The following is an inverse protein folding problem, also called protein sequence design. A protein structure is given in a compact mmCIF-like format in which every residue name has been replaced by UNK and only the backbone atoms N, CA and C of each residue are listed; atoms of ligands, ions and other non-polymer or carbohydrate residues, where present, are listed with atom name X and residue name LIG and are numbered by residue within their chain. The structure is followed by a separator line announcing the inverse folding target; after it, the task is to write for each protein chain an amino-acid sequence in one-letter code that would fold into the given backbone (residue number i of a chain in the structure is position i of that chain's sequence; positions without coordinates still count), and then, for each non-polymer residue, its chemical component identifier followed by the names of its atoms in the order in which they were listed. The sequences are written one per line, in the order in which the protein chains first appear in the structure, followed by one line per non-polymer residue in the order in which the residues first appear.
data_IF_549165646078
#
_entry.id   IF_549165646078
#
_cell.length_a   1.000
_cell.length_b   1.000
_cell.length_c   1.000
_cell.angle_alpha   90.00
_cell.angle_beta   90.00
_cell.angle_gamma   90.00
#
_symmetry.space_group_name_H-M   'P 1'
#
loop_
_entity.id
_entity.type
_entity.pdbx_description
1 polymer ?
#
# COMPACT_ATOMS: atom_id res chain seq x y z
N UNK A 1 -48.87 24.09 68.49
CA UNK A 1 -48.28 23.92 67.72
C UNK A 1 -48.44 23.12 66.03
N UNK A 2 -49.58 22.25 66.23
CA UNK A 2 -50.22 21.23 65.24
C UNK A 2 -51.41 22.17 64.12
N UNK A 3 -51.69 23.11 64.21
CA UNK A 3 -52.21 24.00 63.51
C UNK A 3 -51.03 24.35 62.33
N UNK A 4 -50.28 25.03 62.48
CA UNK A 4 -49.42 25.75 61.47
C UNK A 4 -48.28 24.83 60.61
N UNK A 5 -48.30 23.32 60.90
CA UNK A 5 -47.72 22.49 60.24
C UNK A 5 -48.01 22.06 58.97
N UNK A 6 -49.37 21.87 59.41
CA UNK A 6 -50.51 21.86 57.68
C UNK A 6 -50.18 22.65 56.47
N UNK A 7 -50.40 23.75 56.95
CA UNK A 7 -49.98 24.86 55.80
C UNK A 7 -48.47 25.24 55.79
N UNK A 8 -47.79 24.66 56.10
CA UNK A 8 -46.58 24.86 55.76
C UNK A 8 -46.15 23.62 54.94
N UNK A 9 -46.89 22.73 54.82
CA UNK A 9 -46.68 21.68 53.75
C UNK A 9 -47.41 21.65 52.67
N UNK A 10 -48.79 22.47 53.12
CA UNK A 10 -49.27 23.05 51.74
C UNK A 10 -48.72 23.93 50.38
N UNK A 11 -48.02 24.69 51.63
CA UNK A 11 -47.61 25.71 51.16
C UNK A 11 -46.19 25.56 49.95
N UNK A 12 -45.00 24.10 50.87
CA UNK A 12 -44.28 23.37 49.96
C UNK A 12 -45.17 22.98 48.98
N UNK A 13 -45.81 22.49 49.21
CA UNK A 13 -45.83 21.56 47.70
C UNK A 13 -46.85 22.58 46.59
N UNK A 14 -46.96 23.85 47.39
CA UNK A 14 -47.54 24.74 46.01
C UNK A 14 -46.52 25.38 45.26
N UNK A 15 -45.32 25.81 46.26
CA UNK A 15 -43.87 26.28 45.92
C UNK A 15 -43.50 25.08 44.42
N UNK A 16 -43.27 23.76 44.97
CA UNK A 16 -42.84 22.48 44.24
C UNK A 16 -43.80 22.76 42.95
N UNK A 17 -45.03 23.06 42.89
CA UNK A 17 -46.21 22.37 41.98
C UNK A 17 -45.75 23.71 40.97
N UNK A 18 -45.73 25.25 41.62
CA UNK A 18 -45.10 26.63 40.24
C UNK A 18 -44.01 26.25 39.89
N UNK A 19 -42.71 26.08 40.98
CA UNK A 19 -41.52 25.78 40.44
C UNK A 19 -41.67 24.80 38.82
N UNK A 20 -42.05 23.42 38.71
CA UNK A 20 -42.53 22.34 38.25
C UNK A 20 -43.17 22.93 36.64
N UNK A 21 -44.30 23.86 36.83
CA UNK A 21 -44.84 24.71 35.99
C UNK A 21 -44.04 25.85 35.31
N UNK A 22 -43.33 26.39 36.09
CA UNK A 22 -42.31 27.29 35.65
C UNK A 22 -40.85 27.03 34.56
N UNK A 23 -40.82 25.79 34.13
CA UNK A 23 -39.52 25.05 33.33
C UNK A 23 -39.96 24.24 32.78
N UNK A 24 -41.41 24.71 32.37
CA UNK A 24 -41.72 23.88 30.79
C UNK A 24 -41.85 25.15 30.02
N UNK A 25 -41.27 26.36 30.38
CA UNK A 25 -40.67 27.44 29.20
C UNK A 25 -39.71 26.90 28.44
N UNK A 26 -39.96 26.81 27.18
CA UNK A 26 -39.23 26.44 25.80
C UNK A 26 -38.07 25.87 26.21
N UNK A 27 -37.66 24.87 26.25
CA UNK A 27 -37.16 23.85 24.96
C UNK A 27 -37.20 24.09 23.75
N UNK A 28 -36.85 25.45 23.25
CA UNK A 28 -36.65 25.66 22.02
C UNK A 28 -35.92 24.40 21.36
N UNK A 29 -37.17 24.08 20.18
CA UNK A 29 -36.92 22.51 19.94
C UNK A 29 -35.57 22.98 18.63
N UNK A 30 -34.31 22.36 19.44
CA UNK A 30 -33.28 22.35 18.62
C UNK A 30 -33.86 22.28 17.43
N UNK A 31 -33.29 23.09 15.98
CA UNK A 31 -33.89 22.32 14.71
C UNK A 31 -33.61 21.31 14.75
N UNK A 32 -34.79 20.35 14.22
CA UNK A 32 -34.99 18.97 13.80
C UNK A 32 -33.35 18.49 13.01
N UNK A 33 -32.77 18.04 13.84
CA UNK A 33 -31.42 17.41 12.96
C UNK A 33 -31.62 17.22 11.67
N UNK A 34 -31.12 17.99 10.54
CA UNK A 34 -31.09 17.97 9.01
C UNK A 34 -31.55 16.21 8.75
N UNK A 35 -32.48 16.18 8.33
CA UNK A 35 -32.98 14.82 8.50
C UNK A 35 -31.75 13.98 7.62
N UNK A 36 -31.32 13.14 8.13
CA UNK A 36 -30.25 12.46 7.52
C UNK A 36 -30.67 12.23 6.24
N UNK A 37 -29.97 12.69 5.02
CA UNK A 37 -30.39 12.35 3.38
C UNK A 37 -30.35 10.97 3.30
N UNK A 38 -31.19 9.88 3.06
CA UNK A 38 -30.93 8.79 2.88
C UNK A 38 -29.71 8.30 2.05
N UNK A 39 -28.60 7.57 3.01
CA UNK A 39 -27.51 7.13 2.39
C UNK A 39 -27.51 6.46 1.27
N UNK A 40 -27.65 6.80 -0.11
CA UNK A 40 -27.81 5.84 -1.10
C UNK A 40 -26.55 4.83 -1.00
N UNK A 41 -26.98 3.61 -1.47
CA UNK A 41 -26.07 2.42 -1.57
C UNK A 41 -25.06 2.98 -2.72
N UNK A 42 -23.79 2.81 -2.51
CA UNK A 42 -22.53 2.97 -3.09
C UNK A 42 -22.83 1.94 -4.05
N UNK A 43 -22.71 1.96 -5.58
CA UNK A 43 -22.75 1.12 -6.31
C UNK A 43 -21.89 1.42 -6.83
N UNK A 44 -20.77 0.12 -6.51
CA UNK A 44 -18.98 0.29 -6.87
C UNK A 44 -19.06 -0.84 -8.33
N UNK A 45 -20.54 -1.32 -8.93
CA UNK A 45 -20.23 -2.07 -10.10
C UNK A 45 -19.40 -1.10 -11.34
N UNK A 46 -20.12 -0.13 -11.53
CA UNK A 46 -19.53 1.16 -12.51
C UNK A 46 -18.25 1.16 -12.60
N UNK A 47 -17.51 1.09 -11.48
CA UNK A 47 -15.58 1.73 -11.10
C UNK A 47 -15.37 0.67 -11.70
N UNK A 48 -15.61 -0.76 -10.67
CA UNK A 48 -14.73 -2.29 -11.24
C UNK A 48 -15.19 -2.66 -12.61
N UNK A 49 -16.06 -2.28 -13.23
CA UNK A 49 -16.51 -2.69 -14.90
C UNK A 49 -15.62 -1.80 -15.77
N UNK A 50 -15.16 -0.50 -15.34
CA UNK A 50 -14.47 0.32 -16.49
C UNK A 50 -13.27 0.18 -15.96
N UNK A 51 -12.48 -0.28 -14.88
CA UNK A 51 -11.17 -0.13 -14.69
C UNK A 51 -10.71 -1.85 -14.48
N UNK A 52 -11.89 -2.53 -14.33
CA UNK A 52 -10.43 -4.01 -14.86
C UNK A 52 -10.16 -4.38 -16.15
N UNK A 53 -10.62 -3.85 -17.58
CA UNK A 53 -9.71 -4.46 -18.37
C UNK A 53 -8.65 -3.68 -19.00
N UNK A 54 -8.00 -2.52 -17.83
CA UNK A 54 -7.23 -1.94 -17.73
C UNK A 54 -5.58 -2.74 -16.65
N UNK A 55 -6.38 -3.04 -15.59
CA UNK A 55 -5.45 -3.97 -14.74
C UNK A 55 -4.89 -5.58 -15.56
N UNK A 56 -3.74 -5.58 -15.22
CA UNK A 56 -3.12 -6.98 -15.93
C UNK A 56 -2.76 -7.48 -14.93
N UNK A 57 -2.08 -9.16 -14.92
CA UNK A 57 -1.43 -9.80 -14.38
C UNK A 57 0.26 -9.75 -15.23
N UNK A 58 1.08 -10.17 -14.31
CA UNK A 58 2.40 -9.72 -14.22
C UNK A 58 2.88 -10.78 -13.78
N UNK A 59 4.00 -11.86 -14.75
CA UNK A 59 4.88 -12.80 -14.05
C UNK A 59 5.97 -12.71 -14.54
N UNK A 60 6.87 -12.07 -13.23
CA UNK A 60 8.35 -12.26 -13.54
C UNK A 60 8.96 -13.69 -12.82
N UNK A 61 10.12 -13.84 -14.28
CA UNK A 61 11.13 -14.87 -13.88
C UNK A 61 11.94 -14.57 -13.97
N UNK A 62 12.83 -15.18 -13.13
CA UNK A 62 14.58 -15.43 -12.67
C UNK A 62 15.37 -16.14 -13.10
N UNK A 63 15.98 -16.66 -14.07
CA UNK A 63 16.57 -17.57 -15.10
C UNK A 63 17.59 -18.33 -13.68
N UNK A 64 17.84 -20.15 -13.70
CA UNK A 64 18.47 -20.27 -13.12
C UNK A 64 20.21 -19.70 -13.24
N UNK A 65 20.69 -19.46 -12.28
CA UNK A 65 22.13 -19.10 -12.78
C UNK A 65 22.84 -19.77 -11.91
N UNK A 66 24.09 -20.33 -12.31
CA UNK A 66 25.04 -21.09 -11.58
C UNK A 66 26.44 -19.79 -11.22
N UNK A 67 26.63 -19.28 -9.85
CA UNK A 67 27.00 -18.70 -9.07
C UNK A 67 27.85 -19.67 -8.40
N UNK A 68 29.27 -18.93 -8.82
CA UNK A 68 31.00 -19.75 -8.07
C UNK A 68 31.08 -18.55 -6.70
N UNK A 69 30.20 -19.30 -5.90
CA UNK A 69 30.44 -18.86 -4.43
C UNK A 69 31.46 -19.25 -3.82
N UNK A 70 32.43 -18.54 -3.23
CA UNK A 70 33.98 -18.90 -2.41
C UNK A 70 33.09 -19.09 -0.81
N UNK A 71 33.03 -19.99 -0.68
CA UNK A 71 32.35 -19.85 0.25
C UNK A 71 34.14 -20.72 1.64
N UNK A 72 34.07 -19.15 2.56
CA UNK A 72 34.66 -19.26 3.68
C UNK A 72 34.21 -20.56 4.82
N UNK A 73 35.10 -21.86 4.37
CA UNK A 73 33.83 -22.73 5.56
C UNK A 73 34.02 -22.10 6.90
N UNK A 74 32.86 -21.90 7.40
CA UNK A 74 32.63 -21.56 8.66
C UNK A 74 32.21 -23.14 9.09
N UNK A 75 33.13 -23.56 10.25
CA UNK A 75 33.44 -24.81 10.68
C UNK A 75 31.39 -25.28 10.78
N UNK A 76 30.26 -24.12 11.47
CA UNK A 76 29.31 -23.95 12.07
C UNK A 76 28.07 -24.16 11.20
N UNK A 77 28.18 -23.67 9.71
CA UNK A 77 27.58 -23.90 8.85
C UNK A 77 27.51 -25.13 7.85
N UNK A 78 28.89 -25.58 8.09
CA UNK A 78 28.64 -27.22 7.62
C UNK A 78 28.29 -28.27 8.44
N UNK A 79 27.79 -27.91 9.86
CA UNK A 79 27.05 -28.65 10.33
C UNK A 79 25.46 -28.69 10.82
N UNK A 80 25.05 -27.62 9.94
CA UNK A 80 23.15 -27.52 9.80
C UNK A 80 23.38 -28.19 8.18
N UNK A 81 24.25 -27.61 7.06
CA UNK A 81 24.24 -27.93 6.10
C UNK A 81 23.92 -29.77 5.84
N UNK A 82 24.73 -30.27 6.56
CA UNK A 82 24.97 -31.97 6.48
C UNK A 82 25.23 -32.65 7.41
N UNK A 83 24.56 -32.43 8.65
CA UNK A 83 24.37 -32.88 9.27
C UNK A 83 24.67 -34.57 9.70
N UNK A 84 25.02 -35.49 8.61
CA UNK A 84 25.33 -36.81 8.62
C UNK A 84 26.68 -37.26 8.11
N UNK A 85 27.30 -36.11 7.28
CA UNK A 85 28.53 -35.74 6.57
C UNK A 85 29.72 -35.58 7.23
N UNK A 86 29.43 -35.11 8.52
CA UNK A 86 30.46 -35.15 9.57
C UNK A 86 30.95 -35.97 10.64
N UNK A 87 30.51 -37.14 10.64
CA UNK A 87 30.79 -38.85 11.14
C UNK A 87 31.95 -39.61 10.23
N UNK A 88 31.84 -39.41 8.80
CA UNK A 88 32.55 -40.01 8.16
C UNK A 88 33.73 -39.87 7.47
N UNK A 89 34.34 -38.74 7.43
CA UNK A 89 35.80 -38.75 7.41
C UNK A 89 36.63 -38.04 7.97
N UNK A 90 37.81 -39.02 8.55
CA UNK A 90 38.98 -38.27 9.46
C UNK A 90 39.74 -37.66 8.72
N UNK A 91 39.98 -37.44 7.77
CA UNK A 91 40.79 -36.52 6.44
C UNK A 91 40.56 -35.18 6.35
N UNK A 92 39.86 -34.47 6.90
CA UNK A 92 39.84 -32.97 6.10
C UNK A 92 40.33 -31.88 7.20
N UNK A 93 41.52 -31.81 7.78
CA UNK A 93 41.49 -30.54 8.63
C UNK A 93 42.76 -30.30 8.03
N UNK A 94 42.27 -28.86 6.86
CA UNK A 94 42.97 -27.92 6.02
C UNK A 94 42.03 -26.96 5.37
N UNK A 95 41.97 -26.05 5.75
CA UNK A 95 41.22 -24.83 5.60
C UNK A 95 41.84 -24.61 4.44
N UNK A 96 40.88 -24.94 3.08
CA UNK A 96 40.70 -24.13 1.82
C UNK A 96 39.78 -23.54 1.23
N UNK A 97 39.86 -22.48 0.84
CA UNK A 97 38.83 -21.67 0.25
C UNK A 97 38.33 -22.79 -1.10
N UNK A 98 37.28 -23.29 -0.99
CA UNK A 98 36.81 -24.04 -1.58
C UNK A 98 35.53 -23.59 -2.73
N UNK A 99 35.89 -23.31 -3.71
CA UNK A 99 35.18 -22.44 -5.02
C UNK A 99 33.72 -23.86 -5.40
N UNK A 100 32.75 -23.20 -4.88
CA UNK A 100 31.50 -24.35 -4.41
C UNK A 100 30.39 -23.25 -5.48
N UNK A 101 30.50 -24.11 -6.67
CA UNK A 101 29.39 -23.75 -7.43
C UNK A 101 27.79 -24.17 -7.42
N UNK A 102 27.03 -22.80 -7.29
CA UNK A 102 25.90 -23.36 -6.29
C UNK A 102 25.01 -22.46 -7.46
N UNK A 103 24.33 -23.34 -8.09
CA UNK A 103 23.28 -23.29 -9.36
C UNK A 103 21.69 -22.72 -7.90
N UNK A 104 21.46 -21.34 -8.43
CA UNK A 104 20.03 -20.88 -8.22
C UNK A 104 19.05 -21.51 -8.88
N UNK A 105 17.85 -21.96 -8.28
CA UNK A 105 16.48 -22.79 -9.14
C UNK A 105 16.15 -21.71 -10.02
N UNK A 106 15.19 -21.69 -10.92
CA UNK A 106 14.42 -20.88 -11.48
C UNK A 106 13.30 -19.90 -10.53
N UNK A 107 13.14 -19.00 -9.82
CA UNK A 107 12.27 -18.56 -9.54
C UNK A 107 11.13 -17.44 -10.18
N UNK A 108 9.80 -17.62 -10.03
CA UNK A 108 8.97 -16.96 -10.41
C UNK A 108 8.21 -15.93 -9.14
N UNK A 109 8.28 -14.86 -9.54
CA UNK A 109 7.21 -14.03 -8.92
C UNK A 109 6.01 -13.18 -9.87
N UNK A 110 4.63 -13.04 -8.79
CA UNK A 110 3.68 -12.74 -9.85
C UNK A 110 3.38 -11.10 -9.05
N UNK A 111 2.40 -10.76 -9.76
CA UNK A 111 1.63 -9.31 -9.43
C UNK A 111 1.08 -8.69 -10.60
N UNK A 112 0.53 -7.36 -10.35
CA UNK A 112 -0.38 -6.89 -11.27
C UNK A 112 0.31 -5.76 -11.61
N UNK A 113 -0.46 -5.12 -12.96
CA UNK A 113 0.25 -3.61 -13.46
C UNK A 113 -1.27 -2.66 -13.51
N UNK A 114 -1.31 -1.85 -14.15
CA UNK A 114 -2.08 -0.92 -14.71
C UNK A 114 -1.91 -0.42 -16.21
N UNK A 115 -2.24 -0.65 -17.37
CA UNK A 115 -2.37 0.06 -18.64
C UNK A 115 -2.65 1.42 -18.45
N UNK A 116 -1.55 2.37 -19.07
CA UNK A 116 -1.95 4.10 -19.07
C UNK A 116 -1.81 4.33 -20.45
N UNK A 117 -1.70 3.43 -21.03
CA UNK A 117 -1.74 3.81 -22.14
C UNK A 117 -1.97 2.83 -23.13
N UNK A 118 -2.60 3.38 -24.56
CA UNK A 118 -3.22 2.13 -25.65
C UNK A 118 -2.35 1.81 -26.66
N UNK A 119 -0.85 2.46 -26.14
CA UNK A 119 0.71 1.45 -27.40
C UNK A 119 0.80 0.95 -26.02
N UNK A 120 0.45 0.78 -24.95
CA UNK A 120 1.45 -0.44 -23.81
C UNK A 120 1.87 -0.14 -22.74
N UNK A 121 2.24 0.94 -22.53
CA UNK A 121 3.06 1.57 -21.25
C UNK A 121 2.03 0.90 -20.24
N UNK A 122 2.66 0.27 -19.06
CA UNK A 122 2.04 -0.25 -18.07
C UNK A 122 2.58 0.28 -16.81
N UNK A 123 2.35 0.54 -15.84
CA UNK A 123 2.94 0.85 -14.51
C UNK A 123 2.34 -0.05 -13.39
N UNK A 124 3.75 -0.75 -13.02
CA UNK A 124 3.85 -1.73 -11.57
C UNK A 124 4.64 -1.43 -10.50
N UNK A 125 4.56 -2.02 -9.72
CA UNK A 125 5.82 -1.62 -8.83
C UNK A 125 7.10 -2.71 -8.84
N UNK A 126 8.01 -1.96 -8.02
CA UNK A 126 9.99 -2.29 -8.51
C UNK A 126 9.92 -3.54 -8.08
N UNK A 127 9.68 -3.58 -6.95
CA UNK A 127 9.55 -4.92 -6.76
C UNK A 127 9.00 -6.36 -7.17
N UNK A 128 7.71 -5.59 -7.84
CA UNK A 128 7.48 -7.12 -9.00
C UNK A 128 8.03 -7.40 -9.78
N UNK A 129 8.88 -6.42 -10.42
CA UNK A 129 9.75 -6.84 -11.67
C UNK A 129 11.05 -6.65 -11.53
N UNK A 130 11.53 -6.65 -10.18
CA UNK A 130 13.41 -6.04 -9.88
C UNK A 130 13.74 -7.95 -10.20
N UNK A 131 14.97 -7.64 -11.25
CA UNK A 131 15.73 -8.87 -11.38
C UNK A 131 15.08 -9.73 -12.36
N UNK A 132 13.99 -9.40 -12.74
CA UNK A 132 13.56 -10.52 -13.61
C UNK A 132 14.45 -10.06 -14.79
N UNK A 133 14.54 -12.05 -15.25
CA UNK A 133 15.09 -11.64 -16.55
C UNK A 133 14.15 -12.07 -17.88
N UNK A 134 13.30 -12.31 -17.65
CA UNK A 134 11.87 -12.67 -18.13
C UNK A 134 10.23 -11.74 -17.51
N UNK A 135 9.84 -11.29 -18.61
CA UNK A 135 8.37 -10.73 -17.90
C UNK A 135 7.21 -11.04 -19.01
N UNK A 136 6.17 -11.34 -18.31
CA UNK A 136 4.93 -11.64 -19.34
C UNK A 136 3.75 -11.01 -18.84
N UNK A 137 2.68 -10.28 -19.43
CA UNK A 137 1.76 -9.56 -19.52
C UNK A 137 0.99 -10.45 -19.74
N UNK A 138 -0.22 -10.69 -18.80
CA UNK A 138 -1.44 -11.62 -19.64
C UNK A 138 -2.05 -10.25 -19.29
N UNK A 139 -3.65 -10.19 -20.39
CA UNK A 139 -4.23 -9.31 -20.08
C UNK A 139 -5.73 -9.74 -19.94
N UNK A 140 -6.26 -8.78 -19.38
CA UNK A 140 -8.03 -9.11 -18.56
C UNK A 140 -8.78 -10.45 -20.09
N UNK A 141 -8.04 -10.34 -20.77
CA UNK A 141 -8.93 -11.15 -22.40
C UNK A 141 -7.88 -12.29 -22.82
N UNK A 142 -7.28 -12.39 -21.24
CA UNK A 142 -6.27 -14.05 -21.33
C UNK A 142 -5.09 -13.79 -22.47
N UNK A 143 -4.94 -12.49 -23.30
CA UNK A 143 -3.61 -12.44 -24.54
C UNK A 143 -2.40 -12.10 -23.71
N UNK A 144 -1.19 -13.20 -23.45
CA UNK A 144 0.07 -12.69 -22.85
C UNK A 144 0.97 -12.21 -24.17
N UNK A 145 1.64 -10.64 -23.65
CA UNK A 145 2.53 -10.51 -24.57
C UNK A 145 4.12 -10.69 -23.76
N UNK A 146 4.89 -10.50 -23.78
CA UNK A 146 6.00 -10.38 -23.71
C UNK A 146 6.40 -8.63 -22.89
N UNK A 147 6.69 -8.21 -22.22
CA UNK A 147 6.73 -7.49 -21.74
C UNK A 147 9.02 -6.72 -21.60
N UNK A 148 9.22 -5.79 -22.05
CA UNK A 148 10.24 -5.20 -21.35
C UNK A 148 10.09 -3.44 -20.04
N UNK A 149 11.33 -3.73 -19.35
CA UNK A 149 11.31 -2.99 -18.74
C UNK A 149 12.02 -1.58 -19.21
N UNK A 150 11.26 -0.32 -19.20
CA UNK A 150 11.46 0.60 -19.53
C UNK A 150 12.33 1.63 -18.22
N UNK A 151 11.96 1.81 -17.11
CA UNK A 151 12.28 2.01 -15.89
C UNK A 151 12.55 1.68 -14.57
N UNK A 152 12.63 1.64 -14.01
CA UNK A 152 12.21 1.42 -11.91
C UNK A 152 12.43 2.66 -11.34
N UNK A 153 12.58 2.63 -10.13
CA UNK A 153 12.53 3.36 -9.13
C UNK A 153 12.49 2.59 -7.65
N UNK A 154 13.16 2.23 -7.29
CA UNK A 154 13.34 1.77 -5.99
C UNK A 154 12.87 2.50 -4.96
N UNK A 155 13.21 4.01 -5.07
CA UNK A 155 12.75 4.94 -3.71
C UNK A 155 11.38 4.80 -3.59
N UNK A 156 10.13 5.44 -4.69
CA UNK A 156 8.89 5.22 -4.73
C UNK A 156 8.36 3.69 -4.86
N UNK A 157 9.12 2.54 -5.13
CA UNK A 157 8.84 1.11 -5.73
C UNK A 157 7.88 1.21 -6.73
N UNK A 158 8.50 2.15 -7.67
CA UNK A 158 7.37 1.84 -9.22
C UNK A 158 8.68 1.43 -10.14
N UNK A 159 7.69 0.79 -11.26
CA UNK A 159 8.24 0.39 -12.40
C UNK A 159 7.44 1.00 -13.75
N UNK A 160 8.36 1.16 -14.59
CA UNK A 160 7.82 1.22 -15.85
C UNK A 160 7.87 0.29 -16.82
N UNK A 161 6.80 -0.44 -17.51
CA UNK A 161 6.94 -1.64 -18.41
C UNK A 161 6.43 -1.52 -19.69
N UNK A 162 6.91 -1.86 -20.58
CA UNK A 162 6.53 -1.71 -22.28
C UNK A 162 5.92 -3.11 -23.06
N UNK A 163 4.38 -3.31 -23.12
CA UNK A 163 4.14 -4.39 -24.29
C UNK A 163 4.40 -3.96 -25.45
N UNK A 164 3.88 -4.49 -26.54
CA UNK A 164 3.97 -4.37 -27.92
C UNK A 164 2.14 -4.86 -28.23
N UNK A 165 1.29 -4.04 -27.82
CA UNK A 165 0.02 -4.19 -27.89
C UNK A 165 -0.06 -2.96 -28.86
N UNK A 166 -1.39 -2.60 -29.70
CA UNK A 166 -2.82 -1.46 -30.14
C UNK A 166 -4.04 -1.70 -29.59
N UNK A 167 -4.42 -0.05 -29.29
CA UNK A 167 -5.64 0.06 -29.24
C UNK A 167 -5.84 -0.36 -27.59
N UNK A 168 -4.76 -0.79 -26.89
CA UNK A 168 -5.13 -1.42 -25.37
C UNK A 168 -6.21 -0.12 -24.52
N UNK A 169 -6.67 -1.47 -23.47
CA UNK A 169 -7.61 -0.29 -22.74
C UNK A 169 -6.77 0.04 -21.73
N UNK A 170 -6.23 1.62 -21.85
CA UNK A 170 -5.56 2.46 -20.84
C UNK A 170 -6.39 3.02 -20.06
N UNK A 171 -6.16 2.81 -18.58
CA UNK A 171 -7.54 3.55 -17.73
C UNK A 171 -6.85 4.78 -17.31
N UNK A 172 -8.35 5.75 -16.94
CA UNK A 172 -8.46 7.16 -17.18
C UNK A 172 -7.54 7.65 -15.63
N UNK A 173 -6.32 8.48 -15.74
CA UNK A 173 -5.80 8.59 -14.12
C UNK A 173 -6.09 9.96 -13.83
N UNK A 174 -6.73 10.27 -12.75
CA UNK A 174 -7.19 11.49 -11.64
C UNK A 174 -5.88 12.22 -11.08
N UNK A 175 -6.67 13.12 -10.69
CA UNK A 175 -5.54 13.92 -9.64
C UNK A 175 -5.79 12.81 -7.81
N UNK A 176 -4.82 12.24 -7.86
CA UNK A 176 -4.91 11.76 -6.52
C UNK A 176 -4.80 13.03 -5.13
N UNK A 177 -4.14 14.65 -5.56
CA UNK A 177 -4.56 15.51 -4.62
C UNK A 177 -6.16 15.92 -4.06
N UNK A 178 -6.99 15.25 -5.09
CA UNK A 178 -8.31 16.28 -4.74
C UNK A 178 -8.92 15.07 -3.97
N UNK A 179 -8.37 13.98 -3.64
CA UNK A 179 -8.88 12.25 -3.26
C UNK A 179 -9.57 13.27 -1.73
N UNK A 180 -10.42 12.41 -0.80
CA UNK A 180 -11.12 13.21 0.46
C UNK A 180 -10.97 11.78 1.21
N UNK A 181 -10.37 11.77 2.76
CA UNK A 181 -10.72 11.35 3.80
C UNK A 181 -11.89 10.30 3.43
N UNK A 182 -12.43 9.19 3.47
CA UNK A 182 -13.91 9.20 3.84
C UNK A 182 -14.48 8.65 2.43
N UNK A 183 -13.80 8.68 1.14
CA UNK A 183 -14.02 8.53 -0.36
C UNK A 183 -13.98 7.34 -0.49
N UNK A 184 -15.21 6.42 -1.09
CA UNK A 184 -15.22 5.21 -1.62
C UNK A 184 -13.75 5.02 -2.77
N UNK A 185 -13.08 3.76 -2.36
CA UNK A 185 -12.37 3.33 -3.15
C UNK A 185 -12.61 1.69 -3.71
N UNK A 186 -11.75 0.97 -4.72
CA UNK A 186 -11.31 -0.10 -4.86
C UNK A 186 -9.97 -0.44 -5.22
N UNK A 187 -9.35 -1.17 -4.72
CA UNK A 187 -8.49 -2.33 -5.36
C UNK A 187 -8.53 -3.22 -6.05
N UNK A 188 -7.84 -3.16 -7.13
CA UNK A 188 -8.10 -3.82 -8.09
C UNK A 188 -6.70 -4.65 -9.06
N UNK A 189 -6.55 -6.07 -8.80
CA UNK A 189 -5.61 -6.53 -8.93
C UNK A 189 -5.75 -7.81 -9.72
N UNK A 190 -4.83 -8.70 -10.35
CA UNK A 190 -5.22 -9.49 -11.21
C UNK A 190 -4.06 -10.95 -10.43
N UNK A 191 -4.11 -11.36 -9.39
CA UNK A 191 -3.23 -12.07 -8.49
C UNK A 191 -2.70 -13.63 -8.94
N UNK A 192 -3.53 -13.98 -9.53
CA UNK A 192 -3.10 -15.42 -9.95
C UNK A 192 -3.52 -15.71 -11.94
N UNK A 193 -3.56 -14.86 -12.23
CA UNK A 193 -4.11 -15.19 -14.21
C UNK A 193 -5.02 -15.99 -14.06
N UNK A 194 -5.89 -15.96 -13.28
CA UNK A 194 -7.30 -16.50 -13.32
C UNK A 194 -8.48 -15.50 -13.44
N UNK A 195 -8.99 -14.59 -12.64
CA UNK A 195 -9.73 -13.16 -13.05
C UNK A 195 -9.33 -12.32 -11.91
N UNK A 196 -9.11 -10.83 -12.57
CA UNK A 196 -9.19 -10.13 -11.69
C UNK A 196 -10.02 -9.72 -10.11
N UNK A 197 -9.53 -9.33 -9.28
CA UNK A 197 -9.77 -9.37 -8.28
C UNK A 197 -10.11 -8.02 -7.75
N UNK A 198 -11.52 -7.56 -7.39
CA UNK A 198 -11.46 -6.10 -6.59
C UNK A 198 -11.77 -6.75 -4.90
N UNK A 199 -11.07 -5.57 -4.36
CA UNK A 199 -11.60 -5.07 -2.89
C UNK A 199 -12.31 -3.57 -2.60
N UNK A 200 -13.29 -3.56 -1.94
CA UNK A 200 -14.31 -2.05 -1.82
C UNK A 200 -13.32 -1.43 -0.26
N UNK A 201 -13.24 -0.04 -0.14
CA UNK A 201 -12.57 0.20 1.34
C UNK A 201 -13.18 2.16 0.80
N UNK A 202 -12.24 2.62 1.83
CA UNK A 202 -12.35 4.22 1.73
C UNK A 202 -10.87 4.29 1.87
N UNK A 203 -11.01 5.74 1.41
CA UNK A 203 -9.42 6.86 1.93
C UNK A 203 -9.66 7.41 3.56
N UNK A 204 -8.38 6.06 4.18
CA UNK A 204 -8.37 6.34 5.67
C UNK A 204 -7.48 7.30 5.65
N UNK A 205 -6.72 7.57 4.86
CA UNK A 205 -5.49 9.15 5.25
C UNK A 205 -5.22 8.81 4.13
N UNK A 206 -4.36 10.55 4.26
CA UNK A 206 -3.52 11.15 2.73
C UNK A 206 -2.22 11.05 3.60
N UNK A 207 -0.62 11.15 2.71
CA UNK A 207 0.32 11.92 2.76
C UNK A 207 1.11 10.92 4.29
N UNK A 208 0.76 9.59 4.27
CA UNK A 208 0.92 8.39 5.18
C UNK A 208 2.78 8.71 4.78
N UNK A 209 3.70 8.26 5.93
CA UNK A 209 4.89 7.87 5.73
C UNK A 209 5.00 6.54 6.81
N UNK A 210 5.94 5.64 6.09
CA UNK A 210 6.35 4.39 7.08
C UNK A 210 7.66 4.33 7.40
N UNK A 211 8.37 5.27 7.19
CA UNK A 211 9.42 5.41 7.21
C UNK A 211 10.43 4.46 6.69
N UNK A 212 10.38 3.84 5.34
CA UNK A 212 10.77 2.83 5.02
C UNK A 212 12.25 3.59 4.01
N UNK A 213 12.93 4.64 4.03
CA UNK A 213 13.57 5.39 3.66
C UNK A 213 13.47 5.97 2.23
N UNK A 214 12.25 6.05 1.89
CA UNK A 214 11.58 5.98 0.26
C UNK A 214 10.85 7.23 0.37
N UNK A 215 10.69 7.63 -0.86
CA UNK A 215 9.79 9.30 -1.37
C UNK A 215 8.34 8.45 -0.96
N UNK A 216 7.76 9.10 0.78
CA UNK A 216 6.59 8.51 0.97
C UNK A 216 5.48 9.65 1.29
N UNK A 217 4.35 9.29 0.60
CA UNK A 217 3.02 10.29 0.89
C UNK A 217 2.01 9.24 0.26
N UNK A 218 1.85 7.90 0.73
CA UNK A 218 0.53 7.12 0.48
C UNK A 218 -0.52 7.42 1.03
N UNK A 219 -1.76 7.01 0.19
CA UNK A 219 -2.90 7.02 0.61
C UNK A 219 -3.22 5.94 1.36
N UNK A 220 -3.62 5.97 2.47
CA UNK A 220 -3.68 4.71 3.59
C UNK A 220 -5.48 4.56 2.61
N UNK A 221 -5.84 2.83 3.01
CA UNK A 221 -6.92 2.45 2.55
C UNK A 221 -7.71 1.06 3.45
N UNK A 222 -8.43 0.82 3.78
CA UNK A 222 -8.82 -0.22 4.34
C UNK A 222 -10.08 -1.14 3.18
N UNK A 223 -9.82 -1.19 2.21
CA UNK A 223 -9.79 -1.98 1.02
C UNK A 223 -8.55 -2.93 1.01
N UNK A 224 -9.20 -4.05 1.05
CA UNK A 224 -8.01 -5.76 1.39
C UNK A 224 -6.82 -5.10 0.50
N UNK A 225 -5.61 -5.02 0.47
CA UNK A 225 -4.38 -5.16 -0.37
C UNK A 225 -3.69 -6.50 0.31
N UNK A 226 -3.51 -7.50 -0.58
CA UNK A 226 -3.28 -8.94 -0.14
C UNK A 226 -1.83 -9.49 -1.61
N UNK A 227 -0.76 -9.95 -1.08
CA UNK A 227 -0.07 -10.47 -1.83
C UNK A 227 -0.61 -10.59 -3.67
N UNK A 228 -0.57 -10.02 -4.38
CA UNK A 228 -0.86 -10.08 -5.62
C UNK A 228 -1.75 -8.93 -6.61
N UNK A 229 -2.13 -8.49 -5.65
CA UNK A 229 -2.88 -7.13 -6.10
C UNK A 229 -1.74 -5.76 -5.99
N UNK A 230 -0.70 -6.13 -5.67
CA UNK A 230 0.24 -5.15 -5.50
C UNK A 230 0.71 -4.70 -7.04
N UNK A 231 1.41 -3.25 -7.23
CA UNK A 231 1.28 -2.78 -8.49
C UNK A 231 -0.38 -2.65 -9.19
N UNK A 232 -1.30 -3.03 -8.75
CA UNK A 232 -2.89 -2.90 -9.44
C UNK A 232 -3.10 -1.35 -9.08
N UNK A 233 -4.46 -1.17 -9.45
CA UNK A 233 -4.87 -0.14 -9.26
C UNK A 233 -5.89 0.29 -8.15
N UNK A 234 -5.47 0.91 -7.72
CA UNK A 234 -6.66 2.21 -6.24
C UNK A 234 -6.86 2.74 -7.47
N UNK A 235 -8.70 2.70 -7.22
CA UNK A 235 -9.50 3.42 -8.19
C UNK A 235 -10.87 4.22 -7.49
N UNK A 236 -11.42 5.54 -7.92
CA UNK A 236 -12.52 6.43 -7.45
C UNK A 236 -13.75 5.46 -7.61
N UNK A 237 -14.86 6.13 -7.23
CA UNK A 237 -16.17 5.57 -7.63
C UNK A 237 -16.45 5.70 -9.44
N UNK A 238 -15.92 6.34 -9.98
CA UNK A 238 -15.66 6.65 -11.37
C UNK A 238 -14.84 5.61 -12.17
N UNK A 239 -14.06 4.53 -11.49
CA UNK A 239 -12.87 4.13 -12.06
C UNK A 239 -11.95 4.80 -12.52
N UNK A 240 -11.65 5.49 -12.33
CA UNK A 240 -10.46 6.58 -12.39
C UNK A 240 -9.15 6.09 -11.68
N UNK A 241 -7.88 6.29 -11.65
CA UNK A 241 -6.94 5.75 -11.05
C UNK A 241 -6.74 6.91 -10.39
N UNK A 242 -6.48 6.65 -8.67
CA UNK A 242 -6.01 7.49 -8.01
C UNK A 242 -4.71 7.19 -7.40
N UNK A 243 -4.69 5.82 -7.22
CA UNK A 243 -2.89 5.18 -6.73
C UNK A 243 -2.60 4.05 -7.82
N UNK A 244 -1.37 3.61 -6.88
CA UNK A 244 -1.05 2.07 -7.64
C UNK A 244 -0.73 1.23 -5.83
N UNK A 245 -1.57 0.03 -5.99
CA UNK A 245 -1.31 -0.79 -4.95
C UNK A 245 -0.09 -1.46 -4.19
N UNK A 246 0.35 -0.88 -3.67
CA UNK A 246 1.99 -1.11 -3.15
C UNK A 246 2.16 -1.96 -2.30
N UNK A 247 1.62 -2.05 -0.48
CA UNK A 247 2.08 -2.77 0.20
C UNK A 247 1.17 -2.91 1.35
N UNK A 248 0.83 -3.69 1.81
CA UNK A 248 0.13 -4.05 3.53
C UNK A 248 0.95 -3.40 4.46
N UNK A 249 0.52 -3.11 5.65
CA UNK A 249 1.70 -2.69 7.48
C UNK A 249 0.60 -3.95 7.94
N UNK A 250 1.57 -5.16 8.12
CA UNK A 250 1.09 -5.97 9.01
C UNK A 250 2.64 -6.81 10.06
N UNK A 251 2.70 -7.49 10.86
CA UNK A 251 3.17 -8.11 11.51
C UNK A 251 3.18 -9.67 10.96
N UNK A 252 1.89 -10.34 10.17
CA UNK A 252 2.20 -11.39 10.05
C UNK A 252 1.69 -11.66 8.39
N UNK A 253 1.88 -10.49 7.97
CA UNK A 253 1.65 -10.78 6.47
C UNK A 253 0.76 -10.89 5.66
N UNK A 254 -0.62 -10.80 6.47
CA UNK A 254 -1.58 -10.95 6.14
C UNK A 254 -2.32 -9.30 6.66
N UNK A 255 -3.41 -8.83 5.64
CA UNK A 255 -4.14 -7.52 5.62
C UNK A 255 -4.62 -7.47 7.14
N UNK A 256 -4.92 -6.14 7.08
CA UNK A 256 -4.97 -6.19 9.14
C UNK A 256 -5.62 -4.29 9.25
N UNK A 257 -6.49 -4.27 7.79
CA UNK A 257 -7.00 -2.95 7.38
C UNK A 257 -6.22 -1.98 7.72
N UNK A 258 -4.74 -1.75 7.24
CA UNK A 258 -3.84 -0.99 6.67
C UNK A 258 -3.42 -1.57 5.19
N UNK A 259 -4.14 -0.80 4.59
CA UNK A 259 -3.61 -0.58 2.96
C UNK A 259 -2.85 0.37 2.52
N UNK A 260 -2.02 0.16 1.27
CA UNK A 260 -1.34 1.86 1.08
C UNK A 260 -0.86 1.87 -0.47
N UNK A 261 -1.21 2.60 -1.07
CA UNK A 261 -1.41 3.38 -2.49
C UNK A 261 -0.27 4.05 -2.48
N UNK A 262 0.63 3.90 -3.86
CA UNK A 262 1.89 5.35 -4.06
C UNK A 262 0.49 6.18 -4.63
N UNK A 263 0.35 7.68 -4.57
CA UNK A 263 -0.76 8.27 -6.03
C UNK A 263 -0.39 8.59 -6.39
N UNK A 264 -1.18 9.08 -7.13
CA UNK A 264 -0.89 9.36 -9.07
C UNK A 264 0.08 10.56 -9.22
N UNK A 265 -0.28 11.49 -7.91
CA UNK A 265 0.75 12.38 -8.06
C UNK A 265 2.61 12.30 -8.14
N UNK A 266 2.38 11.16 -7.63
CA UNK A 266 3.88 10.67 -8.05
C UNK A 266 4.51 9.59 -8.48
N UNK A 267 3.56 8.97 -8.71
CA UNK A 267 3.36 7.60 -10.20
C UNK A 267 3.37 8.84 -11.56
N UNK A 268 2.70 9.97 -11.57
CA UNK A 268 3.23 11.16 -12.57
C UNK A 268 3.68 10.92 -12.93
N UNK A 269 4.98 11.85 -12.02
CA UNK A 269 6.04 12.13 -12.24
C UNK A 269 7.04 11.09 -12.55
N UNK A 270 7.31 10.04 -11.59
CA UNK A 270 8.23 8.91 -12.27
C UNK A 270 7.82 8.49 -13.47
N UNK A 271 6.94 8.21 -14.02
CA UNK A 271 6.29 7.64 -15.36
C UNK A 271 7.00 8.54 -16.32
N UNK A 272 6.83 9.84 -16.15
CA UNK A 272 7.58 11.13 -17.26
C UNK A 272 9.29 10.76 -17.19
N UNK A 273 9.70 11.00 -15.98
CA UNK A 273 11.20 11.33 -16.08
C UNK A 273 11.40 9.82 -16.63
N UNK A 274 10.78 7.92 -15.98
CA UNK A 274 11.28 7.19 -16.53
C UNK A 274 11.17 7.03 -18.30
N UNK A 275 10.12 7.56 -18.97
CA UNK A 275 10.05 7.57 -20.04
C UNK A 275 11.23 8.57 -21.10
N UNK A 276 11.72 9.52 -20.28
CA UNK A 276 12.08 10.28 -20.77
C UNK A 276 13.85 10.24 -20.59
N UNK A 277 14.19 9.70 -19.62
CA UNK A 277 15.50 9.56 -18.77
C UNK A 277 15.97 8.02 -18.55
N UNK A 278 14.83 7.39 -18.88
CA UNK A 278 14.93 5.90 -18.07
C UNK A 278 15.29 5.96 -16.58
N UNK A 279 15.61 7.03 -15.84
CA UNK A 279 15.83 7.57 -14.61
C UNK A 279 15.19 8.26 -13.98
N UNK A 280 14.69 8.19 -12.94
CA UNK A 280 13.87 9.56 -12.12
C UNK A 280 14.82 10.33 -11.44
N UNK A 281 14.78 11.93 -12.09
CA UNK A 281 15.23 12.93 -11.65
C UNK A 281 14.89 13.47 -10.85
N UNK A 282 16.00 13.50 -9.38
CA UNK A 282 15.24 14.24 -8.11
C UNK A 282 16.35 15.39 -7.69
N UNK A 283 15.46 16.34 -7.42
CA UNK A 283 16.65 17.87 -6.75
C UNK A 283 17.07 17.42 -5.34
N UNK A 284 18.12 16.88 -5.08
CA UNK A 284 18.75 16.77 -3.88
C UNK A 284 19.36 18.28 -2.91
N UNK A 285 18.56 18.85 -1.69
CA UNK A 285 19.27 19.46 -0.79
C UNK A 285 20.31 18.76 0.12
N UNK A 286 21.00 19.27 0.35
CA UNK A 286 22.25 18.73 0.87
C UNK A 286 22.30 19.29 2.53
N UNK A 287 21.31 19.58 3.16
CA UNK A 287 20.94 19.80 4.11
C UNK A 287 20.75 18.29 5.04
N UNK A 288 21.26 18.12 6.25
CA UNK A 288 21.00 17.06 7.25
C UNK A 288 20.41 17.57 8.09
N UNK A 289 18.79 17.15 8.53
CA UNK A 289 18.45 17.61 9.41
C UNK A 289 17.63 16.35 10.71
N UNK A 290 17.51 16.75 11.66
CA UNK A 290 17.28 15.47 13.02
C UNK A 290 15.50 16.37 13.53
N UNK A 291 15.03 15.63 13.93
CA UNK A 291 14.13 16.02 15.06
C UNK A 291 14.39 16.81 16.18
N UNK A 292 14.53 17.68 16.77
CA UNK A 292 14.70 18.38 17.61
C UNK A 292 14.76 17.61 18.83
N UNK A 293 13.58 16.70 19.17
CA UNK A 293 13.62 15.67 20.22
C UNK A 293 14.51 14.42 20.13
N UNK A 294 15.16 14.01 18.72
CA UNK A 294 15.63 13.01 18.82
C UNK A 294 17.47 13.26 18.97
N UNK A 295 17.09 15.32 18.54
CA UNK A 295 18.71 15.98 18.89
C UNK A 295 19.07 16.16 20.22
N UNK A 296 17.89 16.26 20.91
CA UNK A 296 17.79 16.73 22.87
C UNK A 296 17.78 14.94 23.22
N UNK A 297 17.31 14.72 22.87
CA UNK A 297 18.05 12.91 23.20
C UNK A 297 19.06 12.25 23.47
N UNK A 298 19.75 12.26 22.11
CA UNK A 298 21.00 12.22 22.04
C UNK A 298 22.09 12.88 22.80
N UNK A 299 21.45 14.14 22.63
CA UNK A 299 22.58 14.65 23.46
C UNK A 299 22.27 14.43 25.11
N UNK A 300 21.21 14.34 26.02
CA UNK A 300 21.30 14.09 27.14
C UNK A 300 21.98 12.34 27.38
N UNK A 301 21.60 11.78 26.49
CA UNK A 301 22.87 10.27 26.62
C UNK A 301 23.80 10.36 26.56
N UNK A 302 24.23 11.97 25.91
CA UNK A 302 26.13 12.43 26.50
C UNK A 302 26.01 12.78 27.28
N UNK A 303 25.24 13.41 28.47
CA UNK A 303 25.33 13.87 29.50
C UNK A 303 25.37 15.73 29.56
N UNK A 304 25.38 15.90 28.12
CA UNK A 304 24.94 17.47 28.32
C UNK A 304 23.61 17.70 28.43
N UNK A 305 23.40 18.98 29.31
CA UNK A 305 22.39 19.76 29.40
C UNK A 305 21.98 20.65 28.16
N UNK A 306 20.72 20.18 27.76
CA UNK A 306 20.61 21.32 26.73
C UNK A 306 18.84 21.62 27.44
#
# INVERSE_FOLDING_TARGET
MKKYSKYFVVAMSALAFAFSTGTLIKVNATPAASAAVPAQPVDLTYAAEKSLPSVVHILSTKNSKVQTVEVQSDPFSDFFSDPFGFFGNPNQGQGGKQKRSVRTPKQQGSGSGVIISADGYIVTNNHVVADADELTVTLNDNKEYSARIIGTDKTTDLALIKIDGKNLPAITIANSEDIKVGEWVLAVGNPFNLTNTVTAGIVSAKGRSLYQNGVESFIQTDAAINPGNSGGALVNTRGELIGINAMLYSQTGSFSGYGFAIPTSIMNKVVDDLKKYGTVQRAVIGIQGSDVKNYVDAQKDQGKDI
#
